data_IF_067998745823
#
_entry.id   IF_067998745823
#
_cell.length_a   1.000
_cell.length_b   1.000
_cell.length_c   1.000
_cell.angle_alpha   90.00
_cell.angle_beta   90.00
_cell.angle_gamma   90.00
#
_symmetry.space_group_name_H-M   'P 1'
#
loop_
_entity.id
_entity.type
_entity.pdbx_description
1 polymer ?
#
# COMPACT_ATOMS: atom_id res chain seq x y z
N UNK A 1 -16.35 2.58 -1.87
CA UNK A 1 -15.51 2.44 -0.95
C UNK A 1 -13.94 1.96 -0.86
N UNK A 2 -12.82 2.04 -0.84
CA UNK A 2 -11.86 1.85 -1.32
C UNK A 2 -11.47 0.01 -0.50
N UNK A 3 -10.99 -0.86 -1.23
CA UNK A 3 -10.67 -2.21 -0.94
C UNK A 3 -9.23 -2.73 0.01
N UNK A 4 -8.24 -2.00 -0.56
CA UNK A 4 -6.90 -1.21 -0.10
C UNK A 4 -6.30 0.00 -0.04
N UNK A 5 -5.04 0.17 -0.08
CA UNK A 5 -4.31 1.46 0.30
C UNK A 5 -3.70 1.63 -1.03
N UNK A 6 -3.54 0.65 -2.13
CA UNK A 6 -2.56 0.47 -3.44
C UNK A 6 -3.30 1.38 -4.53
N UNK A 7 -4.50 1.90 -4.58
CA UNK A 7 -4.72 3.10 -5.49
C UNK A 7 -4.05 4.28 -5.56
N UNK A 8 -3.20 4.92 -4.11
CA UNK A 8 -2.51 5.87 -3.50
C UNK A 8 -1.11 5.85 -4.84
N UNK A 9 -0.64 4.11 -5.00
CA UNK A 9 0.41 4.06 -5.00
C UNK A 9 0.52 4.23 -6.67
N UNK A 10 -0.67 4.29 -7.34
CA UNK A 10 -0.35 4.11 -9.19
C UNK A 10 -0.70 5.78 -9.36
N UNK A 11 -1.43 6.82 -8.45
CA UNK A 11 -1.30 7.84 -8.71
C UNK A 11 -0.13 8.71 -8.47
N UNK A 12 0.64 8.45 -7.48
CA UNK A 12 2.25 8.38 -7.10
C UNK A 12 3.37 8.37 -8.04
N UNK A 13 2.83 7.25 -9.19
CA UNK A 13 3.77 6.83 -9.65
C UNK A 13 2.96 7.74 -11.65
N UNK A 14 1.99 8.45 -11.21
CA UNK A 14 1.69 8.76 -12.50
C UNK A 14 1.72 10.09 -12.46
N UNK A 15 2.42 10.39 -10.83
CA UNK A 15 2.23 11.94 -10.99
C UNK A 15 4.02 12.13 -10.45
N UNK A 16 4.77 11.48 -10.47
CA UNK A 16 6.20 11.34 -9.97
C UNK A 16 7.16 10.11 -10.33
N UNK A 17 8.22 10.45 -11.26
CA UNK A 17 9.02 9.63 -11.90
C UNK A 17 9.92 9.08 -10.40
N UNK A 18 10.71 7.57 -10.75
CA UNK A 18 11.41 6.69 -9.82
C UNK A 18 12.67 7.97 -9.79
N UNK A 19 13.26 8.27 -7.99
CA UNK A 19 13.11 7.59 -7.27
C UNK A 19 11.74 7.20 -6.53
N UNK A 20 10.66 6.88 -6.51
CA UNK A 20 9.62 6.52 -5.46
C UNK A 20 9.83 5.61 -4.20
N UNK A 21 9.49 6.33 -2.99
CA UNK A 21 9.35 6.23 -1.53
C UNK A 21 8.03 6.72 -0.91
N UNK A 22 7.60 6.07 -0.78
CA UNK A 22 6.03 6.07 0.05
C UNK A 22 5.65 5.37 0.63
N UNK A 23 4.83 6.00 2.15
CA UNK A 23 4.20 4.60 2.90
C UNK A 23 2.45 5.35 2.82
N UNK A 24 1.46 4.43 2.85
CA UNK A 24 -0.16 4.90 2.27
C UNK A 24 -0.46 4.12 3.54
N UNK A 25 -1.43 4.63 4.64
CA UNK A 25 -2.03 4.69 5.22
C UNK A 25 -3.12 5.12 5.23
N UNK A 26 -4.03 3.93 5.72
CA UNK A 26 -5.86 4.76 5.26
C UNK A 26 -6.71 3.44 5.87
N UNK A 27 -7.78 3.97 5.99
CA UNK A 27 -8.72 3.31 5.97
C UNK A 27 -9.46 2.13 4.87
N UNK A 28 -9.60 1.28 4.88
CA UNK A 28 -10.00 0.84 3.69
C UNK A 28 -11.46 -0.38 4.31
N UNK A 29 -12.45 -0.86 2.94
CA UNK A 29 -13.82 -1.23 3.36
C UNK A 29 -13.72 -3.05 3.21
N UNK A 30 -13.83 -3.75 3.27
CA UNK A 30 -14.44 -5.27 2.86
C UNK A 30 -16.16 -5.71 3.15
N UNK A 31 -16.67 -6.62 2.29
CA UNK A 31 -18.22 -6.80 2.61
C UNK A 31 -17.77 -8.09 3.37
N UNK A 32 -16.94 -8.00 4.40
CA UNK A 32 -16.54 -9.11 5.28
C UNK A 32 -16.97 -8.57 6.53
N UNK A 33 -18.01 -9.41 7.79
CA UNK A 33 -18.77 -9.31 8.78
C UNK A 33 -18.73 -10.16 9.40
N UNK A 34 -18.29 -10.85 10.32
CA UNK A 34 -18.37 -11.93 11.34
C UNK A 34 -17.55 -11.23 12.51
N UNK A 35 -17.47 -12.57 13.42
CA UNK A 35 -16.52 -12.07 14.84
C UNK A 35 -15.18 -11.71 15.05
N UNK A 36 -14.61 -12.22 13.82
CA UNK A 36 -12.98 -11.64 13.73
C UNK A 36 -12.96 -10.56 12.66
N UNK A 37 -14.13 -10.40 11.40
CA UNK A 37 -13.91 -9.62 10.44
C UNK A 37 -14.88 -8.44 10.58
N UNK A 38 -14.00 -7.01 10.45
CA UNK A 38 -14.74 -5.65 10.28
C UNK A 38 -14.83 -4.90 9.19
N UNK A 39 -16.01 -4.96 9.02
CA UNK A 39 -16.49 -4.05 7.76
C UNK A 39 -15.25 -2.71 7.14
N UNK A 40 -14.34 -2.72 8.22
CA UNK A 40 -14.29 -1.50 7.89
C UNK A 40 -12.83 -1.50 9.17
N UNK A 41 -11.26 -1.30 8.49
CA UNK A 41 -10.23 -1.77 8.97
C UNK A 41 -9.27 -0.52 8.29
N UNK A 42 -8.07 -0.23 9.14
CA UNK A 42 -7.00 0.09 8.69
C UNK A 42 -5.86 -0.71 8.08
N UNK A 43 -5.07 -0.27 7.13
CA UNK A 43 -4.38 -0.69 5.96
C UNK A 43 -2.94 -0.08 6.26
N UNK A 44 -1.94 -0.63 5.95
CA UNK A 44 -0.51 0.35 5.73
C UNK A 44 0.20 -0.46 4.43
N UNK A 45 0.31 0.31 3.45
CA UNK A 45 1.36 -0.14 2.55
C UNK A 45 2.58 0.73 2.19
N UNK A 46 3.41 -0.18 1.41
CA UNK A 46 4.51 0.62 1.57
C UNK A 46 4.73 0.40 -0.28
N UNK A 47 5.29 1.06 -0.87
CA UNK A 47 5.79 1.61 -2.14
C UNK A 47 7.41 1.53 -2.27
N UNK A 48 8.34 0.90 -2.41
CA UNK A 48 9.63 1.32 -3.00
C UNK A 48 10.37 0.99 -4.50
N UNK A 49 11.04 1.89 -5.21
CA UNK A 49 10.41 1.98 -6.99
C UNK A 49 11.92 2.71 -6.78
N UNK A 50 12.81 1.93 -7.42
CA UNK A 50 14.56 2.82 -7.87
C UNK A 50 14.91 1.66 -8.49
N UNK A 51 15.91 2.24 -9.39
CA UNK A 51 16.99 1.52 -10.59
C UNK A 51 17.63 -0.02 -9.80
N UNK A 52 18.10 0.20 -8.54
CA UNK A 52 19.10 -0.64 -7.71
C UNK A 52 18.09 -1.63 -6.44
N UNK A 53 17.00 -1.52 -6.55
CA UNK A 53 16.27 -2.06 -5.73
C UNK A 53 16.02 -3.76 -6.48
N UNK A 54 16.14 -4.59 -5.13
CA UNK A 54 16.25 -5.66 -5.18
C UNK A 54 15.28 -6.72 -3.54
N UNK A 55 15.18 -8.03 -4.04
CA UNK A 55 14.55 -8.64 -2.93
C UNK A 55 14.85 -8.44 -1.48
N UNK A 56 16.52 -8.48 -1.74
CA UNK A 56 17.11 -8.31 0.07
C UNK A 56 16.39 -7.01 0.62
N UNK A 57 15.81 -5.74 -0.18
CA UNK A 57 15.63 -4.79 0.49
C UNK A 57 14.11 -4.77 1.12
N UNK A 58 13.51 -5.66 0.33
CA UNK A 58 12.04 -5.79 0.88
C UNK A 58 11.85 -6.95 2.19
N UNK A 59 13.00 -7.62 1.96
CA UNK A 59 13.79 -8.69 3.50
C UNK A 59 13.40 -7.67 4.55
N UNK A 60 14.19 -6.80 4.39
CA UNK A 60 15.13 -6.44 5.45
C UNK A 60 14.89 -6.38 6.77
N UNK A 61 15.28 -7.36 7.35
CA UNK A 61 15.26 -7.46 9.14
C UNK A 61 15.18 -6.80 9.83
#
# INVERSE_FOLDING_TARGET
>A
MRTHTSPVQVRTMESQQPPIRIVCPGRVYRSDSDITHSPMFHQIEGLLVDRDINFADMKGI
#
